data_IF_500857236493
#
_entry.id   IF_500857236493
#
_cell.length_a   1.000
_cell.length_b   1.000
_cell.length_c   1.000
_cell.angle_alpha   90.00
_cell.angle_beta   90.00
_cell.angle_gamma   90.00
#
_symmetry.space_group_name_H-M   'P 1'
#
loop_
_entity.id
_entity.type
_entity.pdbx_description
1 polymer ?
#
# COMPACT_ATOMS: atom_id res chain seq x y z
N UNK A 1 21.64 -23.79 15.78
CA UNK A 1 21.80 -21.88 15.72
C UNK A 1 20.26 -21.91 15.32
N UNK A 2 19.35 -21.19 16.13
CA UNK A 2 18.37 -20.23 15.77
C UNK A 2 17.97 -20.14 15.05
N UNK A 3 17.28 -20.53 13.64
CA UNK A 3 17.15 -19.88 12.35
C UNK A 3 16.00 -19.21 12.40
N UNK A 4 16.26 -17.59 12.40
CA UNK A 4 15.63 -16.74 12.76
C UNK A 4 14.79 -16.45 11.18
N UNK A 5 13.92 -16.32 10.41
CA UNK A 5 13.18 -15.87 9.34
C UNK A 5 12.31 -14.61 9.43
N UNK A 6 12.41 -13.69 8.46
CA UNK A 6 11.46 -12.60 8.13
C UNK A 6 10.26 -13.23 7.61
N UNK A 7 8.78 -13.09 8.23
CA UNK A 7 7.75 -13.58 7.04
C UNK A 7 7.07 -12.27 6.72
N UNK A 8 7.13 -10.72 7.13
CA UNK A 8 6.40 -10.03 7.17
C UNK A 8 7.29 -8.67 7.54
N UNK A 9 7.39 -7.48 6.47
CA UNK A 9 7.62 -6.24 6.96
C UNK A 9 6.38 -5.53 6.87
N UNK A 10 6.78 -4.32 8.23
CA UNK A 10 5.64 -3.36 7.95
C UNK A 10 6.25 -1.70 7.75
N UNK A 11 5.66 -0.72 7.32
CA UNK A 11 6.13 0.15 7.29
C UNK A 11 5.98 1.04 8.35
N UNK A 12 5.21 0.96 8.96
CA UNK A 12 5.57 1.70 10.22
C UNK A 12 5.85 0.94 11.83
N UNK A 13 6.55 1.41 12.53
CA UNK A 13 6.79 0.24 14.18
C UNK A 13 5.61 -0.02 14.94
N UNK A 14 4.68 0.78 14.56
CA UNK A 14 3.63 0.07 15.63
C UNK A 14 2.77 -1.09 15.05
N UNK A 15 2.61 -1.00 13.58
CA UNK A 15 2.00 -2.01 13.16
C UNK A 15 2.84 -3.16 12.96
N UNK A 16 4.53 -3.28 13.13
CA UNK A 16 5.04 -4.48 13.84
C UNK A 16 4.32 -4.81 14.86
N UNK A 17 4.48 -3.77 15.79
CA UNK A 17 3.55 -4.16 17.54
C UNK A 17 3.09 -4.58 17.35
N UNK A 18 1.80 -4.43 16.77
CA UNK A 18 0.19 -5.01 16.82
C UNK A 18 0.17 -6.84 16.19
N UNK A 19 1.25 -6.86 15.20
CA UNK A 19 1.01 -8.32 14.55
C UNK A 19 1.83 -9.40 15.63
N UNK A 20 3.42 -9.08 16.12
CA UNK A 20 3.77 -9.26 16.89
C UNK A 20 3.18 -9.40 18.27
N UNK A 21 2.18 -8.70 19.08
CA UNK A 21 1.23 -9.05 19.98
C UNK A 21 0.41 -10.10 20.01
N UNK A 22 -0.50 -10.21 19.35
CA UNK A 22 -1.51 -10.89 18.02
C UNK A 22 -0.21 -12.44 17.78
N UNK A 23 1.06 -12.74 17.58
CA UNK A 23 1.63 -14.07 17.39
C UNK A 23 2.26 -14.25 18.70
N UNK A 24 2.36 -13.15 19.90
CA UNK A 24 3.25 -13.46 21.39
C UNK A 24 1.75 -14.32 21.93
N UNK A 25 0.90 -13.92 20.95
CA UNK A 25 -0.80 -14.12 22.53
C UNK A 25 -0.76 -15.78 21.87
N UNK A 26 -0.21 -16.05 20.63
CA UNK A 26 -0.68 -17.48 19.85
C UNK A 26 0.73 -18.35 20.64
N UNK A 27 1.81 -18.03 21.40
CA UNK A 27 2.78 -18.24 21.85
C UNK A 27 4.22 -18.64 21.00
N UNK A 28 3.84 -17.72 19.77
CA UNK A 28 5.08 -17.62 18.98
C UNK A 28 5.81 -16.56 19.32
N UNK A 29 6.92 -16.94 19.20
CA UNK A 29 8.01 -15.99 19.90
C UNK A 29 8.64 -14.68 18.63
N UNK A 30 8.60 -13.48 18.76
CA UNK A 30 8.79 -13.09 17.79
C UNK A 30 10.10 -11.64 17.86
N UNK A 31 11.01 -11.42 17.13
CA UNK A 31 12.01 -9.99 17.10
C UNK A 31 11.25 -9.40 16.14
N UNK A 32 11.51 -8.52 15.95
CA UNK A 32 11.48 -6.99 15.60
C UNK A 32 13.01 -6.18 15.07
N UNK A 33 13.24 -6.46 13.85
CA UNK A 33 14.38 -6.12 13.08
C UNK A 33 14.19 -4.32 12.37
N UNK A 34 14.88 -3.76 12.39
CA UNK A 34 15.06 -2.65 11.96
C UNK A 34 13.88 -1.12 12.64
N UNK A 35 13.55 -1.75 13.74
CA UNK A 35 12.18 -0.81 14.23
C UNK A 35 12.97 0.48 14.73
N UNK A 36 14.28 0.86 15.68
CA UNK A 36 14.84 1.86 16.12
C UNK A 36 14.88 2.67 15.08
N UNK A 37 15.77 2.23 13.84
CA UNK A 37 15.96 3.34 13.02
C UNK A 37 14.64 3.87 12.34
N UNK A 38 13.71 2.59 11.87
CA UNK A 38 12.37 3.42 11.26
C UNK A 38 11.56 4.48 12.16
N UNK A 39 12.05 4.22 13.31
CA UNK A 39 11.35 5.15 14.29
C UNK A 39 11.88 6.42 14.57
N UNK A 40 13.01 6.49 14.17
CA UNK A 40 13.63 8.00 13.96
C UNK A 40 13.11 8.77 12.96
N UNK A 41 12.84 8.29 11.78
CA UNK A 41 12.14 8.44 10.44
C UNK A 41 11.38 7.49 9.51
N UNK A 42 10.20 7.53 9.69
CA UNK A 42 9.66 6.65 8.93
C UNK A 42 10.34 6.81 7.50
N UNK A 43 10.59 7.30 6.76
CA UNK A 43 10.93 7.38 5.19
C UNK A 43 12.16 6.31 5.09
N UNK A 44 12.66 6.01 6.18
CA UNK A 44 13.71 4.73 6.46
C UNK A 44 13.54 3.40 5.96
N UNK A 45 11.96 3.12 6.57
CA UNK A 45 11.66 1.80 6.09
C UNK A 45 11.43 1.71 4.24
N UNK A 46 11.43 2.53 3.65
CA UNK A 46 11.62 2.45 1.97
C UNK A 46 12.85 2.21 1.43
N UNK A 47 14.15 2.15 2.83
CA UNK A 47 15.60 1.80 1.97
C UNK A 47 15.95 0.41 2.91
N UNK A 48 15.47 0.30 4.04
CA UNK A 48 15.55 -0.86 4.98
C UNK A 48 14.25 -2.21 4.29
N UNK A 49 13.71 -1.54 3.78
CA UNK A 49 12.82 -3.16 3.68
C UNK A 49 11.72 -3.13 4.41
N UNK A 50 11.21 -2.10 5.08
CA UNK A 50 10.52 -1.50 5.95
C UNK A 50 10.94 -2.35 7.48
N UNK A 51 9.98 -2.43 9.03
CA UNK A 51 10.18 -3.00 10.21
C UNK A 51 9.95 -4.47 9.89
N UNK A 52 11.26 -5.39 9.79
CA UNK A 52 10.83 -6.68 9.29
C UNK A 52 10.27 -8.00 10.96
N UNK A 53 9.68 -8.38 10.73
CA UNK A 53 8.95 -9.45 11.72
C UNK A 53 9.52 -10.96 11.70
N UNK A 54 10.15 -11.00 12.74
CA UNK A 54 11.15 -12.60 12.01
C UNK A 54 10.39 -13.63 13.34
N UNK A 55 10.35 -14.94 13.03
CA UNK A 55 9.89 -16.01 14.29
C UNK A 55 10.95 -17.01 13.51
N UNK A 56 11.22 -17.89 14.46
CA UNK A 56 11.49 -19.17 14.33
C UNK A 56 11.50 -19.94 13.04
N UNK A 57 12.37 -20.55 12.15
CA UNK A 57 11.92 -21.66 11.04
C UNK A 57 10.84 -22.20 11.29
N UNK A 58 10.51 -23.37 12.27
CA UNK A 58 9.83 -23.92 12.64
C UNK A 58 8.37 -23.50 12.83
N UNK A 59 8.66 -21.73 13.07
CA UNK A 59 7.19 -22.03 13.00
C UNK A 59 5.86 -20.85 11.96
N UNK A 60 7.41 -20.61 11.13
CA UNK A 60 7.25 -19.33 9.95
C UNK A 60 6.06 -19.97 8.95
N UNK A 61 5.81 -21.07 8.66
CA UNK A 61 4.46 -21.23 8.50
C UNK A 61 2.83 -21.42 9.39
N UNK A 62 2.71 -21.37 10.07
CA UNK A 62 2.01 -21.26 11.47
C UNK A 62 1.68 -19.60 11.49
N UNK A 63 2.86 -18.91 11.73
CA UNK A 63 2.74 -17.47 12.04
C UNK A 63 1.96 -17.07 11.03
N UNK A 64 2.69 -17.40 9.57
CA UNK A 64 2.04 -16.77 8.26
C UNK A 64 0.38 -17.02 8.08
N UNK A 65 0.03 -18.45 8.53
CA UNK A 65 -1.49 -18.61 8.29
C UNK A 65 -2.10 -17.83 9.32
N UNK A 66 -2.22 -17.17 10.69
CA UNK A 66 -2.29 -16.80 11.44
C UNK A 66 -2.58 -15.43 11.30
N UNK A 67 -1.67 -15.19 10.48
CA UNK A 67 -1.12 -13.10 10.15
C UNK A 67 -2.60 -13.76 8.79
N UNK A 68 -2.66 -14.25 7.99
CA UNK A 68 -3.83 -13.97 6.87
C UNK A 68 -5.19 -14.25 7.35
N UNK A 69 -5.18 -15.19 8.63
CA UNK A 69 -6.19 -15.26 8.99
C UNK A 69 -7.27 -13.54 9.86
N UNK A 70 -5.91 -12.90 10.62
CA UNK A 70 -6.41 -11.76 10.95
C UNK A 70 -6.25 -10.73 10.01
N UNK A 71 -6.06 -10.97 8.91
CA UNK A 71 -5.88 -10.12 8.07
C UNK A 71 -4.73 -9.29 7.91
N UNK A 72 -3.88 -9.29 8.87
CA UNK A 72 -2.34 -8.58 8.42
C UNK A 72 -1.31 -8.45 7.07
N UNK A 73 -2.18 -10.07 6.43
CA UNK A 73 -1.53 -10.51 4.95
C UNK A 73 -2.94 -10.18 4.18
N UNK A 74 -2.45 -9.00 2.99
CA UNK A 74 -4.06 -9.02 1.93
C UNK A 74 -3.36 -10.07 0.69
N UNK A 75 -3.83 -11.60 0.85
CA UNK A 75 -3.13 -12.00 -0.65
C UNK A 75 -3.56 -11.44 -2.53
N UNK A 76 -4.12 -10.39 -2.14
CA UNK A 76 -4.89 -9.66 -3.46
C UNK A 76 -4.67 -8.06 -3.28
N UNK A 77 -3.59 -7.71 -2.52
CA UNK A 77 -3.40 -6.27 -2.75
C UNK A 77 -2.55 -5.21 -3.92
N UNK A 78 -1.98 -6.38 -4.27
CA UNK A 78 -0.95 -6.26 -5.58
C UNK A 78 -2.05 -6.23 -6.87
N UNK A 79 -2.76 -7.14 -7.35
CA UNK A 79 -3.29 -7.45 -8.58
C UNK A 79 -4.59 -6.91 -9.11
N UNK A 80 -4.85 -5.83 -8.01
CA UNK A 80 -5.75 -4.57 -8.75
C UNK A 80 -5.35 -3.63 -9.19
N UNK A 81 -4.49 -3.43 -9.96
CA UNK A 81 -4.51 -2.92 -11.33
C UNK A 81 -5.17 -3.03 -12.53
N UNK A 82 -6.43 -2.58 -12.38
CA UNK A 82 -7.30 -2.76 -13.44
C UNK A 82 -6.73 -1.90 -14.30
N UNK A 83 -6.86 -1.89 -15.73
CA UNK A 83 -6.12 -1.09 -16.34
C UNK A 83 -7.24 0.49 -16.02
N UNK A 84 -6.10 1.37 -16.07
CA UNK A 84 -7.40 2.92 -16.29
C UNK A 84 -7.93 3.24 -16.82
N UNK A 85 -9.10 2.68 -17.55
CA UNK A 85 -10.25 2.86 -18.43
C UNK A 85 -10.38 4.40 -19.26
N UNK A 86 -10.82 5.63 -19.77
CA UNK A 86 -11.00 6.04 -20.65
C UNK A 86 -12.20 6.38 -21.19
N UNK A 87 -13.57 6.85 -20.38
CA UNK A 87 -14.65 7.05 -20.28
C UNK A 87 -15.41 8.50 -20.96
N UNK A 88 -16.30 8.31 -21.29
CA UNK A 88 -16.98 10.01 -21.98
C UNK A 88 -17.20 10.86 -20.60
N UNK A 89 -17.79 12.28 -20.77
CA UNK A 89 -17.96 13.48 -19.96
C UNK A 89 -18.88 13.04 -19.34
N UNK A 90 -20.20 12.07 -19.85
CA UNK A 90 -21.09 11.69 -18.70
C UNK A 90 -20.90 11.14 -17.32
N UNK A 91 -19.65 10.31 -17.33
CA UNK A 91 -18.76 9.96 -16.20
C UNK A 91 -17.95 10.73 -15.44
N UNK A 92 -18.47 12.01 -15.21
CA UNK A 92 -17.97 13.06 -14.49
C UNK A 92 -18.50 12.89 -12.89
N UNK A 93 -20.08 12.90 -13.39
CA UNK A 93 -21.18 12.30 -12.18
C UNK A 93 -21.60 11.06 -11.61
N UNK A 94 -21.15 10.16 -12.83
CA UNK A 94 -21.84 8.59 -12.68
C UNK A 94 -20.48 7.87 -12.57
N UNK A 95 -20.67 6.58 -11.64
CA UNK A 95 -19.16 5.93 -12.11
C UNK A 95 -20.13 4.46 -13.18
N UNK A 96 -18.74 4.63 -14.25
CA UNK A 96 -19.00 3.60 -15.66
C UNK A 96 -19.52 2.04 -15.22
N UNK A 97 -18.74 1.53 -14.30
CA UNK A 97 -19.33 0.57 -13.33
C UNK A 97 -20.32 -0.37 -12.59
N UNK A 98 -20.74 0.71 -11.62
CA UNK A 98 -22.13 0.41 -10.48
C UNK A 98 -22.86 1.65 -10.80
N UNK A 99 -22.96 2.83 -11.59
CA UNK A 99 -23.72 3.41 -11.55
C UNK A 99 -23.97 4.27 -10.33
N UNK A 100 -23.14 4.47 -9.25
CA UNK A 100 -23.09 5.08 -8.18
C UNK A 100 -22.71 6.43 -8.64
N UNK A 101 -23.39 7.67 -7.95
CA UNK A 101 -22.56 8.94 -7.75
C UNK A 101 -21.77 9.12 -6.24
N UNK A 102 -21.62 8.31 -5.69
CA UNK A 102 -20.77 8.46 -4.36
C UNK A 102 -19.30 8.60 -5.20
N UNK A 103 -18.82 9.81 -6.00
CA UNK A 103 -17.37 9.79 -6.60
C UNK A 103 -16.67 10.66 -6.21
N UNK A 104 -15.16 10.90 -6.21
CA UNK A 104 -14.34 11.48 -5.95
C UNK A 104 -13.46 12.43 -7.22
N UNK A 105 -12.81 13.41 -7.19
CA UNK A 105 -11.69 13.49 -8.33
C UNK A 105 -10.52 13.49 -7.94
N UNK A 106 -9.44 12.87 -8.14
CA UNK A 106 -8.33 12.67 -7.47
C UNK A 106 -7.22 13.66 -8.20
N UNK A 107 -6.41 14.46 -7.66
CA UNK A 107 -5.47 14.79 -8.37
C UNK A 107 -4.05 13.83 -8.37
N UNK A 108 -3.34 12.95 -9.41
CA UNK A 108 -2.00 12.14 -8.17
C UNK A 108 -1.35 13.08 -9.34
N UNK A 109 0.17 13.66 -8.49
CA UNK A 109 1.10 13.68 -9.33
C UNK A 109 2.49 12.68 -9.75
N UNK A 110 2.11 12.33 -11.10
CA UNK A 110 2.98 11.43 -11.71
C UNK A 110 4.60 12.10 -12.12
N UNK A 111 5.29 10.61 -12.22
CA UNK A 111 6.84 10.72 -12.32
C UNK A 111 7.03 11.81 -13.16
N UNK A 112 6.43 12.56 -14.11
CA UNK A 112 7.21 13.28 -14.58
C UNK A 112 7.07 15.07 -13.74
N UNK A 113 6.32 15.03 -12.57
CA UNK A 113 6.08 16.00 -11.52
C UNK A 113 7.76 16.03 -10.93
N UNK A 114 7.98 14.86 -10.73
CA UNK A 114 9.33 14.65 -9.71
C UNK A 114 10.72 14.66 -10.69
N UNK A 115 10.07 14.51 -12.20
CA UNK A 115 11.11 14.92 -12.98
C UNK A 115 11.60 16.18 -13.53
N UNK A 116 10.72 16.92 -13.74
CA UNK A 116 10.38 18.39 -13.57
C UNK A 116 11.24 18.97 -12.38
N UNK A 117 10.93 18.73 -11.18
CA UNK A 117 11.84 19.08 -10.26
C UNK A 117 13.13 19.21 -10.58
N UNK A 118 13.65 17.47 -10.65
CA UNK A 118 14.85 17.08 -10.67
C UNK A 118 15.87 18.35 -11.76
N UNK A 119 15.01 17.93 -13.04
CA UNK A 119 15.64 18.26 -14.44
C UNK A 119 15.57 19.86 -14.12
N UNK A 120 14.41 20.78 -13.75
CA UNK A 120 14.83 22.10 -14.08
C UNK A 120 14.60 22.96 -13.16
N UNK A 121 14.68 22.48 -11.64
CA UNK A 121 14.40 22.75 -10.05
C UNK A 121 13.16 23.47 -10.31
N UNK A 122 12.36 23.45 -10.69
CA UNK A 122 10.74 23.47 -10.93
C UNK A 122 9.67 23.04 -11.24
N UNK A 123 8.66 22.83 -10.06
CA UNK A 123 7.27 22.00 -9.97
C UNK A 123 6.52 21.92 -10.95
N UNK A 124 6.60 21.45 -12.45
CA UNK A 124 5.60 21.80 -13.40
C UNK A 124 4.74 20.96 -12.81
N UNK A 125 3.32 21.89 -12.76
CA UNK A 125 2.30 20.91 -12.00
C UNK A 125 1.08 20.43 -13.54
N UNK A 126 1.70 19.26 -14.01
CA UNK A 126 1.14 18.50 -14.50
C UNK A 126 1.05 17.16 -14.21
N UNK A 127 -0.55 17.48 -13.40
CA UNK A 127 -1.35 16.64 -12.58
C UNK A 127 -2.38 16.16 -13.58
N UNK A 128 -2.39 14.19 -13.28
CA UNK A 128 -3.50 13.43 -13.89
C UNK A 128 -4.59 13.53 -13.01
N UNK A 129 -5.97 14.20 -14.21
CA UNK A 129 -7.02 13.52 -13.29
C UNK A 129 -7.35 12.44 -13.33
N UNK A 130 -8.07 11.62 -11.81
CA UNK A 130 -8.59 10.27 -12.50
C UNK A 130 -10.00 10.45 -11.07
N UNK A 131 -10.69 9.72 -11.50
CA UNK A 131 -12.16 9.78 -10.79
C UNK A 131 -12.16 8.45 -10.10
N UNK A 132 -12.16 8.14 -8.81
CA UNK A 132 -12.84 7.22 -7.62
C UNK A 132 -13.77 6.83 -7.26
N UNK A 133 -14.52 5.67 -7.08
CA UNK A 133 -15.88 5.40 -6.62
C UNK A 133 -15.68 4.82 -5.04
N UNK A 134 -16.41 5.12 -4.57
CA UNK A 134 -16.11 4.78 -2.97
C UNK A 134 -17.30 3.45 -2.70
N UNK A 135 -17.84 3.21 -3.78
CA UNK A 135 -19.04 2.07 -3.49
C UNK A 135 -18.57 1.00 -4.46
N UNK A 136 -17.75 1.18 -5.49
CA UNK A 136 -17.21 -0.28 -6.21
C UNK A 136 -15.70 0.10 -6.30
N UNK A 137 -14.77 0.74 -5.78
CA UNK A 137 -13.25 0.90 -5.49
C UNK A 137 -12.56 1.04 -6.83
N UNK A 138 -13.24 1.30 -7.81
CA UNK A 138 -12.49 1.58 -9.24
C UNK A 138 -12.10 3.09 -9.32
N UNK A 139 -11.29 3.12 -10.27
CA UNK A 139 -10.87 3.96 -10.99
C UNK A 139 -10.71 3.94 -12.34
N UNK A 140 -10.98 5.82 -12.96
CA UNK A 140 -11.18 5.94 -14.61
C UNK A 140 -10.81 6.90 -14.50
N UNK A 141 -10.62 7.48 -16.24
CA UNK A 141 -10.24 8.72 -16.61
C UNK A 141 -11.41 9.20 -17.33
N UNK A 142 -11.36 10.45 -17.79
CA UNK A 142 -12.60 10.81 -18.65
C UNK A 142 -11.68 11.01 -20.19
N UNK A 143 -11.76 10.81 -21.70
CA UNK A 143 -11.42 11.01 -22.62
C UNK A 143 -11.26 12.93 -22.78
N UNK A 144 -10.52 13.80 -23.04
CA UNK A 144 -9.90 15.02 -23.14
C UNK A 144 -11.29 15.09 -24.56
N UNK A 145 -12.26 15.80 -24.65
CA UNK A 145 -12.81 15.90 -26.17
C UNK A 145 -11.40 17.23 -26.63
N UNK A 146 -11.50 16.93 -28.20
CA UNK A 146 -10.73 17.51 -28.65
C UNK A 146 -11.24 18.91 -29.10
#
# INVERSE_FOLDING_TARGET
MENWVNIISFTYPHEAHMAKGFLEASDIEVIIKDELTVQVNNLYSNALGGVKLMVQTEKAEEALSLLEEAGYIIKNAEEQKTPIESFSAEYKTLCPYCKSTNITKKKMAGYTFALSILLLGFPIPFLKRTYYCYDCQREWRIKKEQ
#
